data_IF_314879291563
#
_entry.id   IF_314879291563
#
_cell.length_a   1.000
_cell.length_b   1.000
_cell.length_c   1.000
_cell.angle_alpha   90.00
_cell.angle_beta   90.00
_cell.angle_gamma   90.00
#
_symmetry.space_group_name_H-M   'P 1'
#
loop_
_entity.id
_entity.type
_entity.pdbx_description
1 polymer ?
#
# COMPACT_ATOMS: atom_id res chain seq x y z
N UNK A 1 7.78 -25.75 -8.59
CA UNK A 1 7.56 -26.26 -6.87
C UNK A 1 8.61 -25.18 -6.28
N UNK A 2 9.83 -25.08 -6.17
CA UNK A 2 10.49 -24.57 -5.37
C UNK A 2 9.93 -22.81 -4.85
N UNK A 3 9.70 -22.09 -5.92
CA UNK A 3 9.22 -20.57 -5.88
C UNK A 3 7.88 -20.61 -4.69
N UNK A 4 7.24 -21.28 -4.99
CA UNK A 4 6.29 -21.05 -3.85
C UNK A 4 5.94 -21.45 -2.53
N UNK A 5 7.17 -22.14 -2.47
CA UNK A 5 7.50 -22.68 -1.22
C UNK A 5 9.10 -21.66 -0.33
N UNK A 6 9.61 -21.21 -1.13
CA UNK A 6 10.27 -19.53 -0.88
C UNK A 6 9.47 -18.88 -0.72
N UNK A 7 8.65 -18.37 -1.33
CA UNK A 7 7.80 -17.18 -0.96
C UNK A 7 6.95 -17.19 0.51
N UNK A 8 6.32 -18.82 0.80
CA UNK A 8 5.93 -19.24 2.11
C UNK A 8 7.00 -19.10 2.89
N UNK A 9 8.54 -19.19 2.85
CA UNK A 9 9.25 -19.14 3.77
C UNK A 9 9.66 -17.88 4.08
N UNK A 10 9.24 -16.99 3.23
CA UNK A 10 9.91 -15.58 3.44
C UNK A 10 8.21 -14.33 4.40
N UNK A 11 7.27 -15.12 3.97
CA UNK A 11 6.27 -14.75 4.39
C UNK A 11 6.17 -15.09 5.92
N UNK A 12 6.13 -16.24 6.14
CA UNK A 12 6.68 -16.96 7.49
C UNK A 12 7.78 -15.97 8.22
N UNK A 13 8.74 -15.67 7.66
CA UNK A 13 10.01 -14.89 8.61
C UNK A 13 9.46 -13.91 9.10
N UNK A 14 8.77 -13.36 7.61
CA UNK A 14 8.25 -11.96 7.65
C UNK A 14 7.25 -11.59 9.22
N UNK A 15 6.09 -12.61 9.11
CA UNK A 15 5.46 -13.09 10.34
C UNK A 15 5.94 -12.86 11.84
N UNK A 16 6.75 -13.74 11.89
CA UNK A 16 7.09 -13.95 13.34
C UNK A 16 8.69 -12.35 13.74
N UNK A 17 9.28 -12.20 12.41
CA UNK A 17 9.51 -10.48 13.09
C UNK A 17 8.40 -9.36 13.11
N UNK A 18 7.37 -10.00 12.65
CA UNK A 18 6.21 -8.48 12.99
C UNK A 18 5.78 -8.80 13.92
N UNK A 19 5.89 -10.19 15.00
CA UNK A 19 5.19 -10.76 16.10
C UNK A 19 6.36 -10.72 17.09
N UNK A 20 7.53 -10.66 17.10
CA UNK A 20 8.80 -10.74 17.83
C UNK A 20 8.74 -8.96 18.29
N UNK A 21 8.95 -8.25 17.25
CA UNK A 21 8.95 -6.94 17.53
C UNK A 21 7.83 -6.25 18.68
N UNK A 22 6.32 -7.08 18.41
CA UNK A 22 4.96 -6.68 19.16
C UNK A 22 5.60 -6.81 20.35
N UNK A 23 6.01 -8.41 20.64
CA UNK A 23 6.39 -9.04 21.91
C UNK A 23 7.52 -8.35 22.70
N UNK A 24 8.30 -7.75 22.09
CA UNK A 24 9.38 -7.17 22.55
C UNK A 24 8.89 -5.83 23.16
N UNK A 25 8.21 -5.33 22.26
CA UNK A 25 7.51 -3.87 23.31
C UNK A 25 6.59 -4.18 23.96
N UNK A 26 5.65 -4.95 24.35
CA UNK A 26 5.01 -5.46 25.37
C UNK A 26 5.64 -5.83 26.75
N UNK A 27 6.60 -6.75 26.61
CA UNK A 27 7.78 -6.92 27.68
C UNK A 27 8.66 -6.24 28.19
N UNK A 28 9.06 -5.39 27.38
CA UNK A 28 9.88 -3.98 27.56
C UNK A 28 9.20 -3.39 28.62
N UNK A 29 7.65 -2.99 28.22
CA UNK A 29 6.99 -2.13 28.80
C UNK A 29 6.23 -2.75 30.15
N UNK A 30 6.11 -4.07 30.26
CA UNK A 30 5.15 -4.88 31.17
C UNK A 30 7.03 -4.58 32.40
N UNK A 31 8.34 -4.95 32.09
CA UNK A 31 9.46 -4.88 32.84
C UNK A 31 9.96 -3.74 33.12
N UNK A 32 9.45 -2.60 32.68
CA UNK A 32 9.48 -1.09 33.35
C UNK A 32 8.15 -0.97 33.84
N UNK A 33 7.16 -1.38 33.61
CA UNK A 33 6.00 -0.89 34.84
C UNK A 33 5.96 -1.86 36.13
N UNK A 34 6.91 -3.19 36.13
CA UNK A 34 7.29 -3.88 37.08
C UNK A 34 8.31 -3.17 38.02
N UNK A 35 9.13 -2.88 37.75
CA UNK A 35 10.30 -1.82 38.39
C UNK A 35 9.68 -0.71 38.64
N UNK A 36 8.95 -0.05 38.25
CA UNK A 36 8.17 1.42 38.81
C UNK A 36 7.18 1.05 39.81
N UNK A 37 6.58 -0.06 39.86
CA UNK A 37 6.19 -0.63 41.02
C UNK A 37 6.84 -0.91 42.28
N UNK A 38 7.96 -1.71 42.05
CA UNK A 38 8.67 -1.67 43.05
C UNK A 38 8.88 -0.70 43.66
N UNK A 39 9.88 0.16 42.74
CA UNK A 39 10.18 1.73 42.96
C UNK A 39 9.35 2.62 44.09
N UNK A 40 7.50 2.56 43.74
CA UNK A 40 6.67 3.04 44.67
C UNK A 40 6.56 2.17 45.85
N UNK A 41 7.28 0.67 46.10
CA UNK A 41 7.20 -0.16 47.36
C UNK A 41 5.70 -1.26 47.15
N UNK A 42 5.48 -1.84 46.03
CA UNK A 42 4.50 -2.34 46.13
C UNK A 42 5.56 -4.05 45.92
N UNK A 43 5.14 -4.47 46.47
CA UNK A 43 5.80 -6.05 46.64
C UNK A 43 5.45 -6.77 45.60
N UNK A 44 6.07 -7.31 44.66
CA UNK A 44 5.83 -7.65 43.41
C UNK A 44 6.49 -9.29 43.50
N UNK A 45 6.60 -10.18 43.25
CA UNK A 45 7.17 -11.48 43.41
C UNK A 45 8.73 -11.59 42.78
N UNK A 46 9.95 -11.91 42.97
CA UNK A 46 10.83 -12.15 42.09
C UNK A 46 10.75 -13.34 41.17
N UNK A 47 9.90 -13.92 41.23
CA UNK A 47 9.46 -15.16 40.11
C UNK A 47 8.92 -14.17 38.98
N UNK A 48 8.05 -13.53 39.03
CA UNK A 48 7.11 -12.74 38.28
C UNK A 48 8.36 -11.87 37.52
N UNK A 49 9.08 -10.79 38.08
CA UNK A 49 10.70 -10.35 37.01
C UNK A 49 10.82 -11.21 36.44
N UNK A 50 11.32 -12.45 37.18
CA UNK A 50 12.25 -13.42 36.62
C UNK A 50 11.79 -14.03 35.22
N UNK A 51 10.24 -14.19 35.17
CA UNK A 51 9.33 -14.48 33.90
C UNK A 51 9.59 -13.48 32.50
N UNK A 52 9.44 -12.13 33.39
CA UNK A 52 9.15 -10.53 32.49
C UNK A 52 10.40 -10.70 31.84
N UNK A 53 11.37 -11.13 32.16
CA UNK A 53 12.99 -10.91 32.05
C UNK A 53 13.23 -12.49 31.22
N UNK A 54 12.74 -13.21 31.39
CA UNK A 54 12.88 -14.33 30.33
C UNK A 54 11.87 -14.32 29.23
N UNK A 55 10.96 -13.93 29.15
CA UNK A 55 10.54 -13.98 28.00
C UNK A 55 10.83 -12.74 27.15
N UNK A 56 11.18 -11.60 27.83
CA UNK A 56 12.25 -10.75 26.83
C UNK A 56 13.40 -11.05 26.42
N UNK A 57 14.03 -11.78 26.63
CA UNK A 57 15.23 -12.64 26.13
C UNK A 57 14.82 -13.76 25.28
N UNK A 58 14.15 -14.74 25.78
CA UNK A 58 13.37 -16.02 25.31
C UNK A 58 13.18 -14.92 23.61
N UNK A 59 12.28 -13.77 23.52
CA UNK A 59 11.82 -13.61 22.19
C UNK A 59 13.28 -12.57 21.62
N UNK A 60 14.59 -12.28 22.07
CA UNK A 60 15.70 -11.70 21.57
C UNK A 60 16.31 -12.93 21.21
N UNK A 61 16.73 -14.04 21.58
CA UNK A 61 17.10 -15.24 21.21
C UNK A 61 16.25 -16.02 20.10
N UNK A 62 15.05 -15.93 20.06
CA UNK A 62 14.33 -16.34 18.85
C UNK A 62 14.72 -15.48 17.38
N UNK A 63 14.68 -13.75 17.59
CA UNK A 63 14.88 -12.81 16.77
C UNK A 63 16.39 -13.35 15.82
N UNK A 64 17.56 -13.53 17.20
CA UNK A 64 18.74 -14.33 16.75
C UNK A 64 18.88 -15.11 15.36
N UNK A 65 18.15 -16.59 16.34
CA UNK A 65 17.57 -17.59 15.25
C UNK A 65 17.25 -17.59 14.05
N UNK A 66 16.13 -16.80 14.05
CA UNK A 66 15.49 -15.79 13.03
C UNK A 66 16.86 -15.42 11.54
N UNK A 67 17.26 -14.63 12.30
CA UNK A 67 18.67 -13.86 11.15
C UNK A 67 19.43 -15.23 10.80
N UNK A 68 19.79 -16.00 11.96
CA UNK A 68 21.16 -16.90 11.60
C UNK A 68 20.99 -17.98 11.18
N UNK A 69 19.93 -18.56 11.66
CA UNK A 69 19.45 -20.51 11.44
C UNK A 69 17.97 -20.84 10.65
N UNK A 70 17.22 -19.58 10.25
CA UNK A 70 15.82 -20.16 10.08
C UNK A 70 15.67 -19.79 8.46
N UNK A 71 17.04 -18.80 8.41
CA UNK A 71 16.94 -18.18 6.60
C UNK A 71 17.15 -19.64 5.47
N UNK A 72 17.82 -20.50 6.19
CA UNK A 72 18.55 -21.86 5.63
C UNK A 72 18.02 -22.81 5.80
N UNK A 73 16.98 -23.13 6.80
CA UNK A 73 15.86 -23.97 6.94
C UNK A 73 14.31 -23.95 6.01
N UNK A 74 13.58 -25.32 5.92
CA UNK A 74 12.55 -25.18 5.23
C UNK A 74 11.18 -24.75 6.38
N UNK A 75 10.22 -24.18 5.88
CA UNK A 75 8.98 -24.16 6.26
C UNK A 75 8.35 -24.74 7.71
N UNK A 76 8.46 -25.90 7.59
CA UNK A 76 8.18 -27.29 8.66
C UNK A 76 8.95 -26.75 9.64
N UNK A 77 10.33 -27.04 9.24
CA UNK A 77 11.38 -26.83 10.29
C UNK A 77 11.43 -25.51 11.04
N UNK A 78 11.09 -24.33 10.93
CA UNK A 78 10.91 -22.44 10.88
C UNK A 78 10.10 -23.05 11.59
N UNK A 79 8.77 -23.44 11.25
CA UNK A 79 7.47 -23.72 12.46
C UNK A 79 7.25 -24.23 13.21
N UNK A 80 8.23 -25.41 13.20
CA UNK A 80 8.42 -26.43 14.09
C UNK A 80 8.97 -25.61 15.56
N UNK A 81 10.13 -25.22 14.93
CA UNK A 81 10.92 -24.29 16.12
C UNK A 81 10.11 -23.56 16.36
N UNK A 82 9.60 -22.37 15.55
CA UNK A 82 8.40 -21.23 15.91
C UNK A 82 7.68 -21.66 17.35
N UNK A 83 7.09 -22.71 16.78
CA UNK A 83 5.83 -23.43 18.04
C UNK A 83 6.93 -24.04 19.29
N UNK A 84 7.68 -24.42 19.51
CA UNK A 84 8.25 -25.01 20.66
C UNK A 84 8.77 -23.24 21.38
N UNK A 85 9.36 -22.66 20.61
CA UNK A 85 9.56 -21.24 21.84
C UNK A 85 7.83 -21.01 22.29
N UNK A 86 7.08 -20.76 21.06
CA UNK A 86 5.91 -20.28 21.98
C UNK A 86 5.03 -21.09 23.11
N UNK A 87 5.53 -22.68 22.79
CA UNK A 87 5.13 -23.49 23.64
C UNK A 87 5.96 -23.49 25.32
N UNK A 88 7.38 -22.99 25.38
CA UNK A 88 8.36 -22.81 26.50
C UNK A 88 7.50 -21.08 27.21
N UNK A 89 7.87 -19.80 26.32
CA UNK A 89 7.22 -18.87 26.76
C UNK A 89 5.88 -18.98 27.66
N UNK A 90 4.88 -20.15 26.91
CA UNK A 90 3.33 -20.17 27.91
C UNK A 90 3.23 -20.83 28.75
N UNK A 91 4.47 -22.15 28.78
CA UNK A 91 4.72 -22.62 30.41
C UNK A 91 5.73 -21.74 31.32
N UNK A 92 6.62 -21.02 30.87
CA UNK A 92 6.83 -19.54 31.83
C UNK A 92 5.51 -18.42 32.39
N UNK A 93 4.88 -18.21 31.39
CA UNK A 93 3.64 -17.35 32.08
C UNK A 93 2.80 -18.23 33.00
N UNK A 94 2.44 -19.57 32.85
CA UNK A 94 1.45 -19.92 34.08
C UNK A 94 2.46 -20.30 34.92
N UNK A 95 3.64 -20.56 35.28
CA UNK A 95 4.33 -20.28 36.49
C UNK A 95 4.08 -19.26 36.90
N UNK A 96 4.17 -17.98 36.29
CA UNK A 96 4.16 -16.93 37.09
C UNK A 96 2.73 -16.60 37.46
N UNK A 97 1.78 -16.84 36.34
CA UNK A 97 0.41 -16.73 36.69
C UNK A 97 -0.08 -17.58 38.14
N UNK A 98 0.65 -18.96 38.36
CA UNK A 98 0.28 -19.54 39.29
C UNK A 98 0.92 -19.08 40.42
N UNK A 99 2.21 -18.29 40.89
CA UNK A 99 2.22 -17.45 41.92
C UNK A 99 1.45 -16.09 41.92
N UNK A 100 0.52 -15.49 41.16
CA UNK A 100 -1.00 -15.18 41.67
C UNK A 100 -1.97 -15.46 41.62
N UNK A 101 -3.03 -14.53 42.03
CA UNK A 101 -4.06 -14.71 42.73
C UNK A 101 -5.02 -14.34 40.93
N UNK A 102 -4.06 -14.04 40.47
CA UNK A 102 -4.50 -13.53 39.26
C UNK A 102 -4.74 -14.89 37.65
N UNK A 103 -4.78 -16.09 38.12
CA UNK A 103 -5.49 -17.10 37.29
C UNK A 103 -7.09 -16.82 37.26
N UNK A 104 -7.76 -16.06 38.02
CA UNK A 104 -9.41 -15.43 37.47
C UNK A 104 -9.45 -14.07 36.89
N UNK A 105 -8.17 -13.26 36.95
CA UNK A 105 -8.66 -12.16 36.10
C UNK A 105 -7.49 -11.76 34.99
N UNK A 106 -5.79 -11.63 35.26
CA UNK A 106 -4.53 -11.44 34.66
C UNK A 106 -4.48 -12.30 33.79
N UNK A 107 -4.01 -13.39 34.19
CA UNK A 107 -3.70 -14.95 33.42
C UNK A 107 -4.26 -14.92 32.01
N UNK A 108 -5.37 -15.16 32.32
CA UNK A 108 -6.40 -15.17 30.55
C UNK A 108 -6.39 -14.32 29.76
N UNK A 109 -6.26 -13.28 29.93
CA UNK A 109 -5.77 -11.97 29.21
C UNK A 109 -4.74 -12.11 28.52
N UNK A 110 -3.63 -12.30 29.63
CA UNK A 110 -2.33 -12.86 28.81
C UNK A 110 -2.51 -14.35 27.92
N UNK A 111 -2.80 -15.48 28.50
CA UNK A 111 -3.10 -16.36 27.74
C UNK A 111 -4.08 -16.01 26.24
N UNK A 112 -4.81 -15.28 26.08
CA UNK A 112 -5.49 -15.27 24.86
C UNK A 112 -4.96 -14.06 23.87
N UNK A 113 -3.76 -13.17 25.08
CA UNK A 113 -3.15 -12.35 23.74
C UNK A 113 -1.78 -13.41 23.18
N UNK A 114 -1.27 -14.43 23.80
CA UNK A 114 -0.17 -15.38 23.57
C UNK A 114 -1.34 -16.33 22.19
N UNK A 115 -2.48 -16.69 22.13
CA UNK A 115 -3.20 -17.27 21.42
C UNK A 115 -3.48 -16.20 19.92
N UNK A 116 -3.27 -15.24 20.03
CA UNK A 116 -4.00 -14.21 19.21
C UNK A 116 -2.13 -14.23 18.56
N UNK A 117 -1.27 -14.14 19.22
CA UNK A 117 0.09 -13.91 18.62
C UNK A 117 0.76 -15.03 17.76
N UNK A 118 -0.33 -16.38 18.02
CA UNK A 118 -0.05 -17.25 17.43
C UNK A 118 -0.49 -17.72 16.02
N UNK A 119 -1.78 -17.11 15.52
CA UNK A 119 -2.55 -16.68 14.84
C UNK A 119 -2.08 -15.90 13.97
N UNK A 120 -1.08 -14.73 14.59
CA UNK A 120 -0.50 -13.65 13.25
C UNK A 120 1.20 -13.92 12.91
N UNK A 121 1.66 -15.17 14.16
CA UNK A 121 3.19 -15.64 13.89
C UNK A 121 3.13 -16.68 12.63
N UNK A 122 2.13 -17.11 12.53
CA UNK A 122 2.07 -18.53 11.68
C UNK A 122 1.26 -18.57 10.47
N UNK A 123 2.02 -19.07 9.25
CA UNK A 123 0.89 -19.08 8.12
C UNK A 123 0.01 -20.02 7.66
N UNK A 124 0.45 -21.16 8.67
CA UNK A 124 -0.53 -22.65 8.57
C UNK A 124 -1.38 -22.10 10.00
N UNK A 125 -2.39 -23.07 9.63
CA UNK A 125 -3.56 -22.73 10.86
C UNK A 125 -3.47 -23.66 12.12
N UNK A 126 -2.82 -25.01 11.48
CA UNK A 126 -2.53 -25.94 12.02
C UNK A 126 -2.18 -25.79 13.42
N UNK A 127 -0.65 -25.17 13.71
CA UNK A 127 -0.07 -24.10 14.20
C UNK A 127 -0.78 -23.48 15.97
N UNK A 128 -1.27 -22.29 14.97
CA UNK A 128 -2.01 -21.88 15.88
C UNK A 128 -3.26 -22.60 16.83
N UNK A 129 -4.36 -23.25 16.34
CA UNK A 129 -4.87 -24.04 17.02
C UNK A 129 -4.17 -24.81 18.08
N UNK A 130 -2.90 -25.79 17.71
CA UNK A 130 -1.74 -26.48 18.72
C UNK A 130 -1.99 -25.41 20.00
N UNK A 131 -1.79 -24.19 19.92
CA UNK A 131 -1.20 -23.34 20.37
C UNK A 131 -2.79 -22.92 21.64
N UNK A 132 -3.59 -22.46 21.05
CA UNK A 132 -5.09 -22.20 21.38
C UNK A 132 -5.15 -23.33 22.22
N UNK A 133 -4.81 -24.76 21.80
CA UNK A 133 -5.72 -26.18 22.94
C UNK A 133 -4.11 -26.21 23.90
N UNK A 134 -3.37 -25.58 23.89
CA UNK A 134 -2.53 -26.30 24.78
C UNK A 134 -2.71 -24.87 25.72
N UNK A 135 -3.26 -23.82 25.20
CA UNK A 135 -3.35 -22.72 26.57
C UNK A 135 -4.18 -23.00 27.39
N UNK A 136 -5.40 -23.37 26.84
CA UNK A 136 -6.71 -24.07 27.50
C UNK A 136 -6.37 -25.27 28.33
N UNK A 137 -5.92 -26.15 27.88
CA UNK A 137 -5.40 -27.47 28.53
C UNK A 137 -4.47 -27.19 29.88
N UNK A 138 -3.30 -26.36 29.78
CA UNK A 138 -2.64 -25.62 30.84
C UNK A 138 -3.23 -25.12 31.69
N UNK A 139 -3.81 -23.84 30.90
CA UNK A 139 -4.79 -23.81 32.13
C UNK A 139 -5.92 -24.04 33.11
N UNK A 140 -6.63 -25.07 32.59
CA UNK A 140 -7.53 -26.20 33.36
C UNK A 140 -6.40 -27.04 34.04
N UNK A 141 -5.55 -27.73 33.81
CA UNK A 141 -4.38 -28.07 34.93
C UNK A 141 -4.24 -26.90 35.65
N UNK A 142 -3.59 -26.08 35.83
CA UNK A 142 -3.14 -24.86 36.65
C UNK A 142 -3.89 -24.91 37.68
N UNK A 143 -5.44 -24.49 37.43
CA UNK A 143 -6.71 -24.48 37.84
C UNK A 143 -6.94 -25.21 38.49
N UNK A 144 -6.68 -27.08 37.95
CA UNK A 144 -7.08 -28.18 38.74
C UNK A 144 -6.18 -28.02 40.42
N UNK A 145 -4.77 -27.95 39.88
CA UNK A 145 -3.95 -28.28 40.57
C UNK A 145 -4.12 -27.16 42.11
N UNK A 146 -4.41 -25.76 41.93
CA UNK A 146 -4.82 -24.95 42.73
C UNK A 146 -5.95 -25.01 43.70
N UNK A 147 -6.79 -25.76 42.74
CA UNK A 147 -8.43 -26.47 43.60
C UNK A 147 -7.38 -27.58 44.58
N UNK A 148 -6.95 -28.10 43.98
CA UNK A 148 -6.65 -29.67 45.01
C UNK A 148 -5.47 -28.46 46.01
N UNK A 149 -5.01 -27.90 46.41
CA UNK A 149 -4.16 -27.05 46.78
C UNK A 149 -2.52 -27.62 46.72
N UNK A 150 -2.11 -28.28 45.61
CA UNK A 150 -0.65 -28.85 44.94
C UNK A 150 -0.41 -27.54 45.08
N UNK A 151 -0.56 -26.31 44.46
CA UNK A 151 0.05 -25.42 44.17
C UNK A 151 -0.27 -24.25 45.16
N UNK A 152 0.85 -23.54 45.53
CA UNK A 152 0.69 -23.11 47.39
C UNK A 152 -0.35 -21.46 46.40
N UNK A 153 -1.60 -21.41 47.35
CA UNK A 153 -2.25 -19.86 46.73
C UNK A 153 -1.79 -18.52 47.72
N UNK A 154 -1.47 -17.89 47.17
CA UNK A 154 -0.99 -16.72 47.26
C UNK A 154 -1.79 -15.72 47.35
N UNK A 155 -2.59 -15.33 48.46
CA UNK A 155 -3.72 -14.05 48.33
C UNK A 155 -2.85 -12.69 48.16
N UNK A 156 -2.66 -11.83 47.09
CA UNK A 156 -2.05 -10.90 46.94
C UNK A 156 -2.98 -9.95 47.12
N UNK A 157 -4.00 -9.72 46.99
CA UNK A 157 -4.90 -8.89 46.76
C UNK A 157 -5.75 -8.78 48.82
N UNK A 158 -5.21 -10.00 49.33
CA UNK A 158 -6.16 -9.85 50.90
C UNK A 158 -7.42 -10.09 50.43
N UNK A 159 -8.18 -10.02 49.42
CA UNK A 159 -9.42 -10.26 49.39
C UNK A 159 -10.26 -11.18 50.07
N UNK A 160 -10.11 -12.10 50.92
CA UNK A 160 -10.48 -12.52 51.62
C UNK A 160 -11.19 -13.79 51.39
N UNK A 161 -11.24 -13.84 49.61
CA UNK A 161 -12.29 -14.49 49.15
C UNK A 161 -11.70 -15.73 48.45
N UNK A 162 -11.23 -17.10 49.13
CA UNK A 162 -10.52 -18.11 48.44
C UNK A 162 -11.50 -18.92 47.54
N UNK A 163 -11.63 -18.46 46.22
CA UNK A 163 -12.09 -18.92 44.91
C UNK A 163 -12.53 -20.48 45.10
N UNK A 164 -11.33 -21.17 45.77
CA UNK A 164 -11.30 -22.39 45.85
C UNK A 164 -12.05 -23.18 46.66
N UNK A 165 -12.22 -22.51 47.73
CA UNK A 165 -13.15 -23.01 48.88
C UNK A 165 -15.11 -23.04 48.60
N UNK A 166 -14.82 -22.12 47.56
CA UNK A 166 -16.38 -21.65 46.98
C UNK A 166 -16.62 -22.57 45.69
N UNK A 167 -17.24 -23.96 45.66
CA UNK A 167 -17.45 -24.91 44.63
C UNK A 167 -18.00 -24.21 43.33
N UNK A 168 -19.28 -23.41 44.04
CA UNK A 168 -20.08 -23.09 42.70
C UNK A 168 -19.47 -21.99 41.84
N UNK A 169 -18.68 -21.21 42.67
CA UNK A 169 -18.10 -19.58 41.74
C UNK A 169 -16.63 -20.67 41.07
N UNK A 170 -16.00 -21.31 41.15
CA UNK A 170 -15.12 -22.00 40.68
C UNK A 170 -15.37 -22.72 39.51
N UNK A 171 -16.46 -23.82 39.51
CA UNK A 171 -17.16 -24.06 38.78
C UNK A 171 -17.69 -23.55 37.70
N UNK A 172 -18.26 -22.18 38.05
CA UNK A 172 -18.59 -21.32 37.16
C UNK A 172 -17.43 -20.43 36.33
N UNK A 173 -16.25 -20.46 37.30
CA UNK A 173 -15.03 -19.79 37.01
C UNK A 173 -14.26 -20.23 35.15
N UNK A 174 -14.40 -22.07 35.74
CA UNK A 174 -14.11 -22.54 34.73
C UNK A 174 -14.71 -22.86 33.77
N UNK A 175 -15.90 -22.88 33.69
CA UNK A 175 -16.82 -22.73 32.47
C UNK A 175 -16.30 -21.44 31.44
N UNK A 176 -16.94 -20.58 32.49
CA UNK A 176 -16.55 -19.01 31.66
C UNK A 176 -15.11 -19.32 30.79
N UNK A 177 -14.41 -19.42 31.68
CA UNK A 177 -13.04 -19.20 30.82
C UNK A 177 -12.91 -20.63 29.44
N UNK A 178 -13.75 -21.83 29.91
CA UNK A 178 -13.18 -22.70 28.70
C UNK A 178 -14.00 -21.99 27.35
N UNK A 179 -15.09 -21.15 27.79
CA UNK A 179 -15.75 -20.57 26.77
C UNK A 179 -15.17 -19.90 26.17
N UNK A 180 -14.53 -19.00 27.10
CA UNK A 180 -13.43 -17.96 26.61
C UNK A 180 -12.64 -18.10 25.72
N UNK A 181 -11.52 -19.29 25.83
CA UNK A 181 -10.68 -20.16 25.27
C UNK A 181 -11.48 -20.65 23.58
N UNK A 182 -12.62 -21.31 23.56
CA UNK A 182 -13.07 -21.62 22.85
C UNK A 182 -13.76 -21.07 21.69
N UNK A 183 -13.81 -19.63 22.12
CA UNK A 183 -14.93 -18.83 21.38
C UNK A 183 -13.20 -18.09 20.83
N UNK A 184 -12.72 -17.49 21.37
CA UNK A 184 -11.41 -16.79 20.72
C UNK A 184 -10.38 -17.59 19.80
N UNK A 185 -10.41 -19.16 20.21
CA UNK A 185 -9.85 -20.37 18.95
C UNK A 185 -11.02 -19.96 17.48
N UNK A 186 -12.08 -20.13 17.93
CA UNK A 186 -13.37 -20.09 16.77
C UNK A 186 -12.82 -18.71 15.93
N UNK A 187 -12.73 -17.78 16.91
CA UNK A 187 -12.97 -16.40 15.98
C UNK A 187 -11.35 -16.38 15.51
N UNK A 188 -10.59 -16.56 16.04
CA UNK A 188 -9.27 -16.36 15.44
C UNK A 188 -8.82 -17.11 13.95
N UNK A 189 -9.74 -18.36 14.09
CA UNK A 189 -9.66 -18.74 13.03
C UNK A 189 -10.61 -18.78 11.78
N UNK A 190 -11.40 -17.97 11.86
CA UNK A 190 -12.39 -17.24 11.64
C UNK A 190 -11.88 -16.01 10.87
N UNK A 191 -11.09 -14.82 11.92
CA UNK A 191 -10.52 -13.64 11.45
C UNK A 191 -9.39 -13.89 10.43
N UNK A 192 -8.45 -15.16 10.70
CA UNK A 192 -7.59 -15.44 10.15
C UNK A 192 -8.09 -16.00 8.59
N UNK A 193 -8.97 -16.58 8.65
CA UNK A 193 -9.22 -17.20 6.67
C UNK A 193 -9.71 -15.87 6.27
N UNK A 194 -10.57 -15.15 7.02
CA UNK A 194 -11.15 -13.50 6.27
C UNK A 194 -10.04 -12.75 6.05
N UNK A 195 -9.23 -12.62 6.68
CA UNK A 195 -7.91 -11.79 6.65
C UNK A 195 -6.93 -12.22 5.48
N UNK A 196 -6.90 -13.62 5.81
CA UNK A 196 -5.98 -14.09 4.12
C UNK A 196 -6.73 -13.81 3.31
N UNK A 197 -7.84 -14.23 3.08
CA UNK A 197 -8.70 -13.53 1.74
C UNK A 197 -8.88 -12.42 1.37
N UNK A 198 -8.92 -11.42 2.30
CA UNK A 198 -8.75 -9.78 1.63
C UNK A 198 -7.31 -9.42 1.09
N UNK A 199 -6.37 -10.12 2.03
CA UNK A 199 -4.80 -9.93 1.57
C UNK A 199 -4.70 -10.70 0.25
N UNK A 200 -5.42 -11.74 -0.39
CA UNK A 200 -5.17 -12.46 -1.55
C UNK A 200 -5.90 -11.71 -2.36
N UNK A 201 -6.97 -11.22 -2.57
CA UNK A 201 -7.92 -10.36 -2.86
C UNK A 201 -7.32 -8.89 -3.38
N UNK A 202 -6.50 -7.95 -2.48
CA UNK A 202 -5.83 -7.05 -2.34
C UNK A 202 -4.26 -7.23 -3.24
N UNK A 203 -3.46 -8.24 -3.05
CA UNK A 203 -2.53 -8.29 -3.85
C UNK A 203 -3.12 -9.01 -5.29
N UNK A 204 -4.30 -9.44 -5.95
CA UNK A 204 -4.53 -9.67 -7.25
C UNK A 204 -4.61 -8.01 -7.39
N UNK A 205 -5.51 -7.32 -6.87
CA UNK A 205 -6.21 -6.10 -7.22
C UNK A 205 -4.75 -5.34 -7.50
N UNK A 206 -4.04 -5.05 -6.65
CA UNK A 206 -2.54 -4.70 -7.09
C UNK A 206 -1.84 -4.81 -8.54
N UNK A 207 -1.67 -6.58 -8.56
CA UNK A 207 -1.41 -6.70 -9.69
C UNK A 207 -1.62 -6.32 -10.55
N UNK A 208 -3.11 -6.02 -10.99
CA UNK A 208 -4.09 -5.76 -12.30
C UNK A 208 -3.78 -4.37 -11.94
N UNK A 209 -3.99 -3.52 -11.33
CA UNK A 209 -3.55 -1.94 -11.55
C UNK A 209 -2.09 -1.77 -11.42
N UNK A 210 -0.78 -2.53 -11.49
CA UNK A 210 0.35 -2.63 -11.84
C UNK A 210 0.26 -2.80 -13.58
N UNK A 211 -0.08 -3.74 -13.66
CA UNK A 211 -0.44 -4.13 -15.63
C UNK A 211 -1.31 -2.78 -15.79
N UNK A 212 -1.88 -2.41 -15.64
CA UNK A 212 -2.97 -1.44 -16.40
C UNK A 212 -2.12 0.08 -16.37
N UNK A 213 -1.06 0.36 -15.26
CA UNK A 213 -0.26 1.30 -15.02
C UNK A 213 0.69 1.08 -15.88
N UNK A 214 1.52 -0.05 -16.55
CA UNK A 214 2.12 -0.34 -17.33
C UNK A 214 1.22 -0.21 -18.99
N UNK A 215 0.60 -0.48 -19.10
CA UNK A 215 -0.27 -0.43 -20.51
C UNK A 215 -0.76 0.98 -20.86
N UNK A 216 -0.83 1.98 -19.88
CA UNK A 216 -1.26 3.43 -19.43
C UNK A 216 -0.02 3.88 -20.21
N UNK A 217 1.41 3.68 -19.52
CA UNK A 217 2.55 4.17 -19.83
C UNK A 217 3.00 3.98 -21.07
N UNK A 218 2.78 2.93 -21.58
CA UNK A 218 2.82 2.69 -23.12
C UNK A 218 2.14 3.53 -24.38
N UNK A 219 0.47 3.55 -23.84
CA UNK A 219 -0.07 4.05 -24.43
C UNK A 219 0.03 5.47 -24.25
N UNK A 220 0.76 6.11 -23.68
CA UNK A 220 0.47 7.74 -23.35
C UNK A 220 2.26 7.71 -24.19
N UNK A 221 3.13 6.58 -24.04
CA UNK A 221 4.46 7.06 -25.42
C UNK A 221 4.49 7.21 -26.36
N UNK A 222 3.05 6.15 -26.58
CA UNK A 222 2.55 6.12 -28.11
C UNK A 222 1.79 7.01 -28.70
N UNK A 223 1.17 7.85 -27.95
CA UNK A 223 0.17 8.81 -28.39
C UNK A 223 1.17 10.34 -28.14
N UNK A 224 2.12 10.74 -27.18
CA UNK A 224 3.21 11.38 -27.23
C UNK A 224 4.02 11.23 -28.88
N UNK A 225 4.67 10.43 -29.42
CA UNK A 225 5.10 9.63 -30.73
C UNK A 225 4.13 10.66 -31.51
N UNK A 226 2.87 9.84 -31.87
CA UNK A 226 2.19 10.47 -32.67
C UNK A 226 1.43 11.76 -33.09
N UNK A 227 1.09 12.67 -31.41
CA UNK A 227 1.10 13.86 -31.02
C UNK A 227 2.68 14.76 -32.34
N UNK A 228 3.91 14.31 -31.74
CA UNK A 228 4.51 15.13 -31.69
C UNK A 228 4.97 14.74 -33.76
N UNK A 229 4.61 13.72 -34.16
CA UNK A 229 4.88 13.20 -35.63
C UNK A 229 3.87 14.12 -36.31
N UNK A 230 2.89 13.97 -36.01
CA UNK A 230 1.67 15.36 -36.92
C UNK A 230 1.68 16.45 -36.27
N UNK A 231 2.29 16.89 -35.13
CA UNK A 231 2.71 18.51 -35.09
C UNK A 231 4.03 18.77 -36.28
N UNK A 232 4.77 18.27 -36.26
CA UNK A 232 5.73 18.51 -37.50
C UNK A 232 5.18 18.00 -38.58
N UNK A 233 4.72 17.48 -39.02
CA UNK A 233 3.45 17.55 -40.42
C UNK A 233 2.74 18.77 -40.43
N UNK A 234 2.22 19.10 -39.61
CA UNK A 234 1.82 20.37 -39.47
C UNK A 234 2.28 21.77 -39.86
N UNK A 235 3.32 21.69 -38.47
CA UNK A 235 4.51 22.73 -39.45
C UNK A 235 5.15 22.65 -40.47
N UNK A 236 5.79 21.65 -41.14
CA UNK A 236 5.81 21.55 -42.60
C UNK A 236 4.72 21.90 -43.67
N UNK A 237 3.61 21.36 -43.57
CA UNK A 237 2.83 22.19 -43.92
C UNK A 237 2.08 23.41 -44.01
N UNK A 238 2.55 24.28 -42.95
CA UNK A 238 1.97 25.39 -42.89
C UNK A 238 3.05 26.08 -43.72
N UNK A 239 4.62 25.79 -43.46
CA UNK A 239 5.50 26.78 -43.88
C UNK A 239 5.48 26.42 -45.52
N UNK A 240 5.02 25.26 -46.55
CA UNK A 240 4.86 25.27 -47.59
C UNK A 240 3.94 25.74 -48.31
N UNK A 241 2.41 25.93 -47.26
CA UNK A 241 1.64 26.80 -47.52
C UNK A 241 2.14 28.26 -47.61
N UNK A 242 2.60 28.84 -46.65
CA UNK A 242 3.77 30.07 -46.38
C UNK A 242 4.09 30.41 -47.96
N UNK A 243 4.98 29.48 -47.84
CA UNK A 243 6.19 29.69 -49.45
C UNK A 243 5.12 29.66 -50.62
N UNK A 244 3.94 29.18 -50.93
CA UNK A 244 3.04 29.02 -51.78
C UNK A 244 2.31 30.54 -52.13
N UNK A 245 1.65 31.00 -50.87
CA UNK A 245 0.85 31.80 -50.45
C UNK A 245 1.98 33.24 -51.30
N UNK A 246 3.46 33.25 -50.56
CA UNK A 246 4.43 34.29 -51.35
C UNK A 246 4.52 34.54 -52.44
N UNK A 247 4.45 33.22 -52.94
CA UNK A 247 5.05 32.78 -54.50
C UNK A 247 3.55 34.02 -55.38
N UNK A 248 2.99 33.33 -55.01
CA UNK A 248 1.48 33.69 -55.59
C UNK A 248 0.87 34.89 -55.34
N UNK A 249 1.65 35.42 -54.29
CA UNK A 249 0.63 36.74 -54.19
C UNK A 249 2.44 38.36 -55.20
N UNK A 250 3.47 37.52 -54.91
CA UNK A 250 4.47 37.73 -55.74
C UNK A 250 3.71 37.72 -57.48
N UNK A 251 3.50 37.07 -57.77
CA UNK A 251 3.18 36.38 -59.17
C UNK A 251 1.60 37.39 -59.83
N UNK A 252 0.74 37.68 -58.56
CA UNK A 252 -0.27 38.53 -58.80
C UNK A 252 0.23 39.97 -58.42
N UNK A 253 1.04 40.50 -58.17
CA UNK A 253 2.10 41.60 -58.10
C UNK A 253 2.65 42.11 -59.48
N UNK A 254 2.77 41.16 -60.29
CA UNK A 254 3.80 41.06 -61.43
C UNK A 254 2.86 41.44 -62.19
N UNK A 255 1.69 40.79 -62.48
CA UNK A 255 0.38 40.83 -63.16
C UNK A 255 -0.45 42.35 -63.04
N UNK A 256 -0.45 42.68 -61.86
CA UNK A 256 -1.19 43.93 -61.42
C UNK A 256 -0.51 45.00 -62.17
N UNK A 257 1.26 44.76 -61.91
CA UNK A 257 2.19 45.88 -62.34
C UNK A 257 2.03 46.11 -63.92
N UNK A 258 2.01 44.80 -64.68
CA UNK A 258 2.12 44.51 -66.26
C UNK A 258 0.10 44.89 -66.96
N UNK A 259 -0.83 45.06 -66.05
CA UNK A 259 -2.06 45.68 -66.63
C UNK A 259 -2.06 47.03 -65.92
N UNK A 260 -1.07 47.44 -65.13
CA UNK A 260 -1.00 49.15 -64.53
C UNK A 260 -0.24 49.51 -66.00
N UNK A 261 0.51 48.91 -66.84
CA UNK A 261 1.70 49.37 -67.85
C UNK A 261 0.52 49.30 -68.96
N UNK A 262 0.15 48.90 -69.14
CA UNK A 262 -1.01 47.94 -70.25
C UNK A 262 -1.99 48.93 -70.08
N UNK A 263 -2.99 49.57 -69.08
CA UNK A 263 -3.68 51.08 -68.83
C UNK A 263 -2.90 52.04 -69.29
N UNK A 264 -1.90 52.56 -68.48
CA UNK A 264 -1.23 53.76 -68.94
C UNK A 264 -1.19 53.91 -70.40
N UNK A 265 -0.74 52.79 -71.04
CA UNK A 265 -0.30 52.84 -72.38
C UNK A 265 -1.86 52.78 -73.54
N UNK A 266 -2.79 52.42 -73.01
CA UNK A 266 -4.39 52.47 -73.81
C UNK A 266 -4.79 53.74 -73.33
N UNK A 267 -4.37 54.11 -72.25
CA UNK A 267 -5.36 55.51 -71.56
C UNK A 267 -4.33 57.15 -72.83
N UNK A 268 -2.93 56.43 -72.58
CA UNK A 268 -1.75 57.58 -73.82
C UNK A 268 -2.51 57.14 -75.14
N UNK A 269 -3.15 56.28 -75.49
CA UNK A 269 -3.29 56.34 -77.16
C UNK A 269 -5.05 56.63 -77.27
N UNK A 270 -5.76 56.39 -76.59
CA UNK A 270 -6.84 56.95 -76.25
C UNK A 270 -6.92 58.46 -76.32
N UNK A 271 -6.06 59.48 -75.24
CA UNK A 271 -5.46 60.54 -75.33
C UNK A 271 -5.10 61.40 -76.84
N UNK A 272 -3.94 60.39 -77.25
CA UNK A 272 -3.67 60.46 -78.79
C UNK A 272 -4.42 60.42 -79.91
N UNK A 273 -5.61 60.12 -79.47
CA UNK A 273 -6.31 59.63 -80.78
C UNK A 273 -7.29 60.76 -80.58
N UNK A 274 -7.91 61.44 -79.30
CA UNK A 274 -8.33 62.84 -79.10
C UNK A 274 -7.90 64.28 -79.59
N UNK A 275 -6.33 63.77 -79.42
CA UNK A 275 -5.43 65.33 -79.82
C UNK A 275 -5.76 64.87 -81.23
N UNK A 276 -5.45 64.03 -82.21
CA UNK A 276 -5.45 64.08 -83.06
C UNK A 276 -7.09 64.07 -84.21
N UNK A 277 -7.93 63.45 -83.59
CA UNK A 277 -9.64 63.91 -83.93
C UNK A 277 -9.66 65.64 -83.24
N UNK A 278 -8.44 66.14 -82.71
CA UNK A 278 -8.99 67.60 -82.63
C UNK A 278 -8.32 68.54 -83.80
N UNK A 279 -7.13 67.80 -84.06
CA UNK A 279 -6.12 68.62 -85.55
C UNK A 279 -6.53 68.19 -86.36
N UNK A 280 -7.50 67.11 -87.09
CA UNK A 280 -8.45 66.55 -88.15
C UNK A 280 -9.95 67.57 -87.98
N UNK A 281 -10.50 68.22 -86.82
CA UNK A 281 -11.28 69.00 -87.29
C UNK A 281 -10.61 70.22 -86.94
N UNK A 282 -9.93 71.03 -86.67
CA UNK A 282 -8.87 72.10 -87.02
C UNK A 282 -8.95 72.73 -88.48
N UNK A 283 -8.04 71.07 -89.02
CA UNK A 283 -7.86 70.90 -90.36
C UNK A 283 -9.09 71.06 -91.39
N UNK A 284 -9.25 70.68 -90.71
CA UNK A 284 -10.91 70.70 -91.72
C UNK A 284 -11.39 71.69 -91.53
N UNK A 285 -12.05 72.12 -90.56
CA UNK A 285 -12.33 74.06 -90.42
C UNK A 285 -11.62 74.64 -91.07
N UNK A 286 -10.32 74.87 -91.32
CA UNK A 286 -9.36 75.94 -91.95
C UNK A 286 -9.90 75.69 -93.89
N UNK A 287 -9.68 74.42 -93.91
CA UNK A 287 -9.95 73.90 -95.42
C UNK A 287 -11.21 74.26 -95.99
N UNK A 288 -12.80 74.03 -95.53
CA UNK A 288 -13.61 75.03 -95.72
C UNK A 288 -13.60 76.02 -95.65
N UNK A 289 -12.89 77.42 -94.36
CA UNK A 289 -12.57 78.96 -94.72
C UNK A 289 -11.54 79.02 -95.79
N UNK A 290 -11.01 77.85 -96.71
CA UNK A 290 -9.96 78.39 -97.44
C UNK A 290 -11.09 77.47 -99.49
N UNK A 291 -11.32 77.14 -99.02
CA UNK A 291 -12.79 76.86 -100.15
C UNK A 291 -13.84 77.77 -100.10
N UNK A 292 -13.96 78.32 -98.97
CA UNK A 292 -14.97 79.58 -99.30
C UNK A 292 -14.46 80.62 -99.33
N UNK A 293 -13.18 80.89 -99.39
CA UNK A 293 -12.51 81.87 -100.13
C UNK A 293 -12.13 82.07 -101.65
N UNK A 294 -12.78 80.60 -102.36
CA UNK A 294 -11.91 80.84 -103.34
C UNK A 294 -13.02 80.38 -104.58
N UNK A 295 -14.25 80.47 -103.98
CA UNK A 295 -15.77 81.02 -104.43
C UNK A 295 -16.07 82.54 -104.40
#
# INVERSE_FOLDING_TARGET
MNQKTDSELEELIANIQKNNQIKFFIFSTFILLSLLLIWFGIKIPILVVGVEFFLFFSNLFCEILRKKVWIKKTVSQVSLSYLIFQIIEIISLLVAISHFDAVLFGGIVFLMIYQLFAYLGFTRIIYPRIIASFCGISFLITALLEHFGITPYLDFYNSGVNLNQNRPLFIATITYMMGAFLYSTLYGDFFTKKMRKLIDDLRLKTQELTKREEELKEAKAVLEIKVAARTRKLSELAQSLEEQVKERTKELQEKIQELEKFQKIAVGRELKMIELKKEIKKLKEELEKYKSKIK
#
